data_IF_604173870616
#
_entry.id   IF_604173870616
#
_cell.length_a   1.000
_cell.length_b   1.000
_cell.length_c   1.000
_cell.angle_alpha   90.00
_cell.angle_beta   90.00
_cell.angle_gamma   90.00
#
_symmetry.space_group_name_H-M   'P 1'
#
loop_
_entity.id
_entity.type
_entity.pdbx_description
1 polymer ?
#
# COMPACT_ATOMS: atom_id res chain seq x y z
N UNK A 1 4.66 -6.03 -5.16
CA UNK A 1 3.58 -5.09 -4.52
C UNK A 1 3.08 -4.32 -5.67
N UNK A 2 1.88 -4.78 -6.80
CA UNK A 2 1.08 -3.80 -7.35
C UNK A 2 1.03 -2.72 -7.75
N UNK A 3 0.31 -1.83 -8.97
CA UNK A 3 0.67 -0.46 -8.87
C UNK A 3 -0.63 -0.39 -8.38
N UNK A 4 -0.90 0.79 -7.32
CA UNK A 4 -2.29 1.51 -6.87
C UNK A 4 -3.30 1.85 -8.03
N UNK A 5 -2.85 2.44 -9.21
CA UNK A 5 -3.09 2.88 -9.69
C UNK A 5 -2.79 1.85 -11.06
N UNK A 6 -3.71 1.64 -12.11
CA UNK A 6 -3.17 1.21 -13.39
C UNK A 6 -4.55 1.47 -14.25
N UNK A 7 -4.41 1.85 -15.41
CA UNK A 7 -5.25 2.36 -16.46
C UNK A 7 -5.41 1.06 -17.14
N UNK A 8 -6.07 0.78 -18.10
CA UNK A 8 -6.93 -0.29 -19.37
C UNK A 8 -5.63 -0.97 -19.81
N UNK A 9 -4.61 0.45 -20.63
CA UNK A 9 -3.81 0.16 -21.63
C UNK A 9 -2.63 -0.63 -21.07
N UNK A 10 -2.54 -0.12 -19.24
CA UNK A 10 -1.37 -1.22 -18.62
C UNK A 10 -1.16 -2.12 -18.39
N UNK A 11 -2.80 -3.06 -18.51
CA UNK A 11 -3.08 -4.19 -17.55
C UNK A 11 -2.54 -5.45 -18.28
N UNK A 12 -2.92 -5.58 -19.60
CA UNK A 12 -1.47 -6.64 -20.91
C UNK A 12 -0.38 -6.50 -20.06
N UNK A 13 0.02 -5.44 -20.21
CA UNK A 13 1.87 -5.79 -19.82
C UNK A 13 1.45 -6.13 -17.80
N UNK A 14 0.94 -5.94 -17.09
CA UNK A 14 1.05 -5.99 -15.70
C UNK A 14 0.67 -7.37 -15.74
N UNK A 15 -0.77 -8.13 -16.73
CA UNK A 15 -0.65 -9.51 -16.21
C UNK A 15 0.57 -10.40 -16.72
N UNK A 16 1.40 -10.11 -18.39
CA UNK A 16 2.49 -10.55 -18.69
C UNK A 16 3.88 -10.77 -17.58
N UNK A 17 3.74 -9.60 -17.00
CA UNK A 17 4.95 -9.24 -15.70
C UNK A 17 4.29 -10.08 -14.37
N UNK A 18 3.08 -10.45 -14.17
CA UNK A 18 2.58 -11.12 -13.17
C UNK A 18 2.69 -13.06 -13.58
N UNK A 19 2.41 -13.22 -14.98
CA UNK A 19 2.79 -14.41 -15.32
C UNK A 19 4.06 -14.90 -15.30
N UNK A 20 5.32 -13.81 -15.59
CA UNK A 20 6.84 -13.90 -15.73
C UNK A 20 7.49 -14.28 -14.20
N UNK A 21 6.61 -13.25 -13.48
CA UNK A 21 7.31 -13.47 -11.91
C UNK A 21 6.74 -14.85 -11.31
N UNK A 22 5.63 -15.46 -11.45
CA UNK A 22 4.76 -16.40 -11.02
C UNK A 22 5.56 -17.85 -11.59
N UNK A 23 6.50 -17.52 -12.84
CA UNK A 23 7.75 -18.51 -13.44
C UNK A 23 8.86 -18.67 -12.59
N UNK A 24 8.86 -17.30 -12.41
CA UNK A 24 10.13 -17.60 -11.39
C UNK A 24 9.90 -17.44 -10.39
N UNK A 25 8.74 -18.30 -9.73
CA UNK A 25 8.36 -18.72 -8.13
C UNK A 25 8.05 -17.41 -7.31
N UNK A 26 7.82 -16.45 -7.93
CA UNK A 26 6.39 -15.79 -6.30
C UNK A 26 5.02 -15.93 -6.84
N UNK A 27 4.39 -16.50 -5.23
CA UNK A 27 3.41 -17.24 -5.08
C UNK A 27 2.24 -16.15 -4.99
N UNK A 28 2.68 -14.97 -4.17
CA UNK A 28 2.14 -13.54 -3.76
C UNK A 28 2.13 -12.33 -4.32
N UNK A 29 0.96 -11.54 -4.93
CA UNK A 29 0.71 -9.86 -4.83
C UNK A 29 0.30 -9.57 -3.83
N UNK A 30 0.44 -8.42 -3.60
CA UNK A 30 0.03 -7.32 -2.83
C UNK A 30 -1.09 -6.33 -3.52
N UNK A 31 -1.99 -6.56 -3.62
CA UNK A 31 -2.85 -5.43 -4.34
C UNK A 31 -3.83 -4.69 -3.27
N UNK A 32 -3.80 -3.18 -4.09
CA UNK A 32 -4.63 -2.38 -3.20
C UNK A 32 -5.68 -1.77 -4.35
N UNK A 33 -5.61 -2.21 -5.18
CA UNK A 33 -6.69 -1.87 -6.30
C UNK A 33 -7.75 -3.30 -6.59
N UNK A 34 -8.97 -3.08 -6.07
CA UNK A 34 -10.13 -4.09 -6.96
C UNK A 34 -10.27 -4.75 -7.85
N UNK A 35 -9.89 -3.69 -9.12
CA UNK A 35 -9.78 -4.13 -10.30
C UNK A 35 -8.48 -5.17 -11.24
N UNK A 36 -7.64 -5.07 -9.82
CA UNK A 36 -6.57 -6.41 -10.12
C UNK A 36 -7.01 -7.65 -9.17
N UNK A 37 -7.87 -7.92 -8.93
CA UNK A 37 -8.03 -8.87 -7.78
C UNK A 37 -8.15 -9.63 -9.22
N UNK A 38 -9.05 -9.80 -10.05
CA UNK A 38 -9.67 -10.51 -10.57
C UNK A 38 -8.05 -10.94 -12.06
N UNK A 39 -7.37 -10.21 -12.39
CA UNK A 39 -6.37 -10.54 -12.89
C UNK A 39 -5.08 -11.18 -12.55
N UNK A 40 -5.10 -11.18 -11.18
CA UNK A 40 -3.46 -11.75 -10.19
C UNK A 40 -4.60 -13.05 -10.24
N UNK A 41 -5.81 -13.33 -9.99
CA UNK A 41 -6.37 -14.61 -9.85
C UNK A 41 -5.91 -15.53 -11.10
N UNK A 42 -6.46 -14.70 -12.44
CA UNK A 42 -6.74 -15.65 -13.28
C UNK A 42 -5.00 -15.73 -13.43
N UNK A 43 -3.90 -15.28 -13.23
CA UNK A 43 -2.70 -15.53 -13.19
C UNK A 43 -2.41 -16.27 -12.36
N UNK A 44 -2.91 -17.08 -11.23
CA UNK A 44 -2.81 -17.94 -10.32
C UNK A 44 -1.81 -17.46 -9.29
N UNK A 45 -2.31 -16.15 -8.85
CA UNK A 45 -1.67 -15.76 -7.96
C UNK A 45 -2.12 -15.84 -6.53
N UNK A 46 -1.75 -16.02 -5.15
CA UNK A 46 -2.45 -15.56 -4.02
C UNK A 46 -2.30 -14.42 -3.87
N UNK A 47 -3.46 -13.74 -3.82
CA UNK A 47 -3.93 -12.13 -3.42
C UNK A 47 -3.63 -11.75 -1.85
N UNK A 48 -2.86 -10.93 -1.46
CA UNK A 48 -3.25 -10.11 -0.10
C UNK A 48 -3.17 -8.45 -0.26
N UNK A 49 -4.44 -8.58 0.48
CA UNK A 49 -4.99 -6.92 -0.35
C UNK A 49 -4.08 -5.97 0.83
N UNK A 50 -4.15 -4.87 0.21
CA UNK A 50 -3.15 -3.95 0.81
C UNK A 50 -4.28 -2.81 0.95
N UNK A 51 -3.32 -1.35 1.95
CA UNK A 51 -3.63 -0.40 2.05
C UNK A 51 -5.35 0.35 1.23
N UNK A 52 -4.81 0.11 0.17
CA UNK A 52 -5.59 0.75 -1.30
C UNK A 52 -7.24 0.27 -1.31
N UNK A 53 -7.66 -0.88 -0.53
CA UNK A 53 -8.64 -1.66 -0.40
C UNK A 53 -9.88 -0.90 0.41
N UNK A 54 -8.65 -0.17 1.51
CA UNK A 54 -9.67 0.89 2.37
C UNK A 54 -10.54 0.13 3.18
N UNK A 55 -9.96 -1.17 3.94
CA UNK A 55 -10.89 -1.53 4.67
C UNK A 55 -11.32 -1.01 6.10
N UNK A 56 -12.71 -0.61 6.34
CA UNK A 56 -12.75 -0.32 7.46
C UNK A 56 -14.38 -0.47 8.22
N UNK A 57 -14.75 -1.66 7.42
CA UNK A 57 -15.79 -2.14 8.63
C UNK A 57 -15.83 -4.03 8.04
N UNK A 58 -16.78 -4.41 9.07
CA UNK A 58 -16.89 -6.23 8.72
C UNK A 58 -17.56 -6.10 7.37
N UNK A 59 -18.24 -5.41 7.00
CA UNK A 59 -18.93 -6.24 5.49
C UNK A 59 -17.45 -6.08 4.37
N UNK A 60 -16.80 -5.38 4.27
CA UNK A 60 -15.37 -5.07 3.55
C UNK A 60 -14.91 -6.44 3.39
N UNK A 61 -14.36 -6.63 4.93
CA UNK A 61 -13.53 -8.09 5.09
C UNK A 61 -14.23 -9.09 5.18
N UNK A 62 -15.69 -9.55 4.75
CA UNK A 62 -16.47 -10.02 4.71
C UNK A 62 -16.39 -10.32 3.26
N UNK A 63 -16.39 -9.30 2.39
CA UNK A 63 -16.39 -9.71 0.74
C UNK A 63 -14.92 -9.91 0.55
N UNK A 64 -14.31 -9.63 0.68
CA UNK A 64 -12.66 -10.30 0.72
C UNK A 64 -12.29 -11.32 1.04
N UNK A 65 -12.90 -12.38 1.92
CA UNK A 65 -13.21 -13.57 2.44
C UNK A 65 -14.04 -13.96 1.49
N UNK A 66 -15.01 -13.68 0.75
CA UNK A 66 -15.93 -14.08 -0.62
C UNK A 66 -14.98 -14.36 -1.86
N UNK A 67 -14.08 -13.32 -2.00
CA UNK A 67 -13.09 -12.74 -2.95
C UNK A 67 -12.24 -13.82 -2.88
N UNK A 68 -11.96 -14.69 -2.15
CA UNK A 68 -11.02 -15.64 -1.32
C UNK A 68 -9.12 -15.11 -1.31
N UNK A 69 -9.19 -13.57 -0.73
CA UNK A 69 -7.87 -13.22 -0.30
C UNK A 69 -7.48 -13.81 0.80
N UNK A 70 -6.38 -14.27 0.77
CA UNK A 70 -5.56 -14.75 1.66
C UNK A 70 -5.21 -13.53 2.82
N UNK A 71 -4.99 -12.45 3.20
CA UNK A 71 -4.80 -11.89 4.43
C UNK A 71 -5.32 -10.22 3.20
N UNK A 72 -5.90 -9.01 4.24
CA UNK A 72 -6.14 -7.69 4.27
C UNK A 72 -5.41 -6.76 4.98
N UNK A 73 -4.99 -5.57 4.21
CA UNK A 73 -4.70 -4.65 5.73
C UNK A 73 -5.90 -4.00 5.80
N UNK A 74 -6.14 -3.50 7.15
CA UNK A 74 -6.70 -2.55 7.76
C UNK A 74 -6.61 -1.41 7.16
N UNK A 75 -7.88 -0.21 7.31
CA UNK A 75 -7.29 1.32 7.10
C UNK A 75 -6.73 1.77 8.22
N UNK A 76 -5.72 2.21 7.89
CA UNK A 76 -4.55 3.37 8.79
C UNK A 76 -5.45 4.41 9.92
N UNK A 77 -6.82 4.83 8.73
CA UNK A 77 -7.63 5.73 9.65
C UNK A 77 -8.35 5.18 11.18
N UNK A 78 -8.41 3.57 10.89
CA UNK A 78 -9.13 3.18 11.79
C UNK A 78 -8.34 3.21 13.09
N UNK A 79 -9.14 3.54 13.87
CA UNK A 79 -8.88 3.88 15.67
C UNK A 79 -8.47 2.40 16.16
N UNK A 80 -7.38 2.14 17.65
CA UNK A 80 -7.48 0.67 17.18
C UNK A 80 -8.53 0.16 18.48
N UNK A 81 -9.71 0.29 18.71
CA UNK A 81 -11.29 -0.12 19.25
C UNK A 81 -11.70 -0.48 17.72
N UNK A 82 -11.67 0.51 16.72
CA UNK A 82 -12.51 0.26 15.93
C UNK A 82 -11.51 -1.75 14.98
N UNK A 83 -10.19 -1.18 14.95
CA UNK A 83 -9.42 -2.59 14.46
C UNK A 83 -9.68 -3.80 15.45
N UNK A 84 -9.76 -3.69 16.45
CA UNK A 84 -10.10 -4.90 17.76
C UNK A 84 -11.44 -5.07 17.59
N UNK A 85 -12.42 -4.27 17.01
CA UNK A 85 -13.75 -5.28 16.72
C UNK A 85 -14.34 -5.15 15.41
N UNK A 86 -13.56 -4.94 14.47
CA UNK A 86 -13.68 -5.23 13.06
C UNK A 86 -13.56 -6.91 12.85
N UNK A 87 -14.99 -7.84 12.41
CA UNK A 87 -14.47 -9.08 11.84
C UNK A 87 -13.53 -9.32 11.35
N UNK A 88 -12.59 -10.23 11.49
CA UNK A 88 -11.28 -11.38 11.09
C UNK A 88 -11.60 -12.16 9.92
N UNK A 89 -12.24 -12.01 9.25
CA UNK A 89 -13.47 -12.75 8.27
C UNK A 89 -12.12 -13.07 7.22
N UNK A 90 -11.17 -12.57 7.18
CA UNK A 90 -9.76 -13.08 6.22
C UNK A 90 -8.45 -12.46 7.42
N UNK A 91 -7.48 -12.98 6.98
CA UNK A 91 -6.29 -12.83 7.83
C UNK A 91 -6.15 -11.17 8.19
N UNK A 92 -5.91 -10.79 9.23
CA UNK A 92 -6.16 -9.19 9.03
C UNK A 92 -4.65 -8.62 9.15
N UNK A 93 -4.47 -7.71 8.42
CA UNK A 93 -2.70 -7.20 8.61
C UNK A 93 -3.12 -5.35 9.23
N UNK A 94 -1.77 -5.01 10.12
CA UNK A 94 -2.38 -3.56 10.19
C UNK A 94 -0.71 -2.80 9.85
N UNK A 95 -0.66 -1.51 9.70
CA UNK A 95 0.74 -0.63 9.70
C UNK A 95 1.14 -0.60 11.33
N UNK A 96 2.09 -1.12 11.77
CA UNK A 96 2.87 -0.78 13.23
C UNK A 96 4.64 0.33 12.42
N UNK A 97 4.83 0.07 11.40
CA UNK A 97 5.83 1.11 11.08
C UNK A 97 5.99 2.15 10.00
N UNK A 98 6.16 2.83 9.55
CA UNK A 98 6.61 3.89 8.28
C UNK A 98 5.97 5.09 8.25
N UNK A 99 6.13 5.74 6.78
CA UNK A 99 5.27 6.92 6.41
C UNK A 99 4.38 6.62 5.58
N UNK A 100 3.02 6.92 5.96
CA UNK A 100 1.86 6.63 5.51
C UNK A 100 1.62 7.55 4.13
N UNK A 101 1.44 6.72 2.99
CA UNK A 101 0.98 7.32 1.98
C UNK A 101 -0.33 8.42 1.95
N UNK A 102 0.09 9.74 1.47
CA UNK A 102 -1.45 10.26 1.83
C UNK A 102 -2.07 10.93 0.61
N UNK A 103 -1.61 10.85 -0.81
CA UNK A 103 -1.63 11.06 -1.79
C UNK A 103 -0.68 10.23 -3.04
N UNK A 104 -1.41 10.16 -4.00
CA UNK A 104 -0.73 9.39 -5.39
C UNK A 104 -1.49 10.22 -6.34
N UNK A 105 -0.27 11.01 -6.71
CA UNK A 105 -0.56 11.89 -8.00
C UNK A 105 0.07 11.57 -9.55
N UNK A 106 -0.51 11.63 -10.35
CA UNK A 106 -0.44 12.07 -11.86
C UNK A 106 0.68 12.79 -12.69
N UNK A 107 0.68 14.01 -11.94
CA UNK A 107 1.64 15.15 -11.90
C UNK A 107 2.76 14.96 -11.14
N UNK A 108 3.91 15.14 -11.99
CA UNK A 108 5.09 15.06 -11.26
C UNK A 108 5.65 15.97 -10.75
N UNK A 109 5.29 16.20 -9.29
CA UNK A 109 5.68 17.40 -8.64
C UNK A 109 6.95 17.95 -8.78
N UNK A 110 8.12 17.40 -9.21
CA UNK A 110 9.49 17.41 -9.44
C UNK A 110 9.42 17.90 -11.20
N UNK A 111 9.66 17.68 -11.62
CA UNK A 111 9.23 17.90 -13.09
C UNK A 111 8.87 19.57 -13.05
N UNK A 112 7.17 19.43 -12.40
CA UNK A 112 6.97 20.93 -12.77
C UNK A 112 7.51 21.86 -11.89
N UNK A 113 8.48 21.72 -10.68
CA UNK A 113 9.12 23.01 -10.59
C UNK A 113 10.52 23.19 -10.85
N UNK A 114 10.95 22.08 -11.44
CA UNK A 114 12.20 22.36 -11.95
C UNK A 114 12.14 22.29 -13.55
N UNK A 115 11.59 21.58 -14.19
CA UNK A 115 11.48 21.68 -15.54
C UNK A 115 11.87 20.38 -15.84
N UNK A 116 12.80 19.60 -15.40
CA UNK A 116 13.42 18.31 -15.58
C UNK A 116 13.10 17.23 -14.93
N UNK A 117 13.40 16.13 -15.15
CA UNK A 117 13.25 14.93 -14.22
C UNK A 117 14.16 14.54 -13.46
N UNK A 118 13.88 14.77 -12.26
CA UNK A 118 15.21 14.85 -11.28
C UNK A 118 14.72 13.49 -9.97
N UNK A 119 14.16 12.79 -10.19
CA UNK A 119 13.38 11.79 -9.21
C UNK A 119 14.56 10.75 -9.18
N UNK A 120 15.51 10.61 -9.75
CA UNK A 120 16.21 9.29 -10.02
C UNK A 120 17.89 10.00 -8.89
N UNK A 121 18.13 11.90 -8.09
CA UNK A 121 19.00 12.46 -7.78
C UNK A 121 18.58 13.22 -6.80
N UNK A 122 18.03 11.96 -5.61
CA UNK A 122 17.74 12.03 -4.30
C UNK A 122 15.93 12.13 -3.51
N UNK A 123 16.24 12.71 -2.25
CA UNK A 123 14.81 12.70 -1.62
C UNK A 123 14.42 14.26 -2.01
N UNK A 124 13.11 13.76 -2.74
CA UNK A 124 12.31 15.58 -2.93
C UNK A 124 11.26 15.37 -1.59
N UNK A 125 11.10 16.68 -0.72
CA UNK A 125 10.19 17.10 -0.13
C UNK A 125 9.65 18.58 -0.08
N UNK A 126 7.85 18.52 -0.15
CA UNK A 126 7.31 19.46 0.09
C UNK A 126 7.40 19.81 1.79
N UNK A 127 7.36 20.96 1.62
CA UNK A 127 7.34 22.17 2.84
C UNK A 127 6.13 22.49 2.84
N UNK A 128 5.01 22.31 4.31
CA UNK A 128 4.12 23.29 4.28
C UNK A 128 4.59 24.92 4.75
N UNK A 129 3.27 25.04 4.95
CA UNK A 129 3.38 26.92 5.75
C UNK A 129 3.45 26.75 7.25
N UNK A 130 3.70 25.54 7.87
CA UNK A 130 4.59 25.28 9.46
C UNK A 130 5.40 24.68 9.14
N UNK A 131 6.61 24.53 8.24
CA UNK A 131 7.73 23.66 8.20
C UNK A 131 7.60 22.47 7.93
N UNK A 132 6.37 21.54 8.11
CA UNK A 132 6.09 19.93 8.49
C UNK A 132 6.66 19.47 6.77
N UNK A 133 7.58 18.72 6.40
CA UNK A 133 8.34 18.22 5.51
C UNK A 133 7.49 17.00 5.18
N UNK A 134 7.27 17.08 3.86
CA UNK A 134 6.36 15.75 3.23
C UNK A 134 7.24 15.03 2.17
N UNK A 135 8.04 13.86 2.77
CA UNK A 135 8.43 13.14 1.06
C UNK A 135 7.81 12.50 0.25
N UNK A 136 8.72 12.81 -0.97
CA UNK A 136 8.03 12.61 -2.18
C UNK A 136 8.58 11.36 -2.86
N UNK A 137 7.94 10.21 -3.40
CA UNK A 137 8.48 9.19 -4.03
C UNK A 137 8.18 9.17 -5.45
N UNK A 138 8.97 8.34 -6.02
CA UNK A 138 8.24 7.92 -7.12
C UNK A 138 7.28 6.38 -6.79
N UNK A 139 6.66 6.69 -7.55
CA UNK A 139 5.38 5.29 -7.66
C UNK A 139 6.08 4.27 -9.11
N UNK A 140 7.13 2.97 -8.63
CA UNK A 140 7.37 2.32 -9.16
C UNK A 140 8.13 2.46 -10.19
N UNK A 141 7.65 1.92 -11.81
CA UNK A 141 7.94 2.50 -12.97
C UNK A 141 7.30 3.54 -13.52
N UNK A 142 5.96 3.66 -12.98
CA UNK A 142 5.27 4.86 -13.16
C UNK A 142 5.87 6.19 -13.09
N UNK A 143 5.75 7.86 -14.06
CA UNK A 143 5.79 9.01 -13.30
C UNK A 143 4.94 9.28 -12.37
N UNK A 144 4.28 8.53 -11.85
CA UNK A 144 3.30 8.90 -10.61
C UNK A 144 4.35 9.11 -9.16
N UNK A 145 3.88 10.43 -8.66
CA UNK A 145 4.50 10.56 -7.33
C UNK A 145 3.22 10.08 -6.05
N UNK A 146 4.15 9.88 -4.87
CA UNK A 146 3.60 9.55 -4.15
C UNK A 146 4.07 10.67 -3.27
N UNK A 147 3.20 11.16 -2.04
CA UNK A 147 3.35 11.83 -1.00
C UNK A 147 3.58 11.14 0.16
N UNK A 148 4.26 11.25 1.33
CA UNK A 148 4.30 10.51 2.36
C UNK A 148 3.78 11.41 3.71
N UNK A 149 3.53 11.33 4.75
CA UNK A 149 3.12 11.60 5.91
C UNK A 149 4.80 12.25 6.41
N UNK A 150 4.84 13.18 7.14
CA UNK A 150 5.74 14.15 7.41
C UNK A 150 6.39 13.20 8.73
N UNK A 151 5.06 12.85 9.51
CA UNK A 151 5.47 12.05 10.76
C UNK A 151 5.54 10.78 10.07
N UNK A 152 6.31 9.47 10.98
CA UNK A 152 6.67 7.74 11.08
C UNK A 152 5.50 7.66 12.05
N UNK A 153 4.70 6.84 11.59
CA UNK A 153 3.63 5.60 12.38
C UNK A 153 4.99 5.06 13.00
N UNK A 154 4.37 4.89 14.53
CA UNK A 154 5.43 3.75 15.01
C UNK A 154 4.79 3.26 16.07
N UNK A 155 4.78 2.17 15.98
CA UNK A 155 3.77 0.99 16.73
C UNK A 155 4.60 0.71 17.14
N UNK A 156 5.62 -0.15 17.42
CA UNK A 156 6.90 -0.99 17.59
C UNK A 156 6.30 -1.00 19.14
N UNK A 157 6.57 0.09 19.90
CA UNK A 157 6.25 0.23 21.19
C UNK A 157 5.25 0.20 21.51
N UNK A 158 4.17 -0.26 21.15
CA UNK A 158 2.72 -0.74 21.04
C UNK A 158 1.83 -2.10 21.53
N UNK A 159 2.90 -3.38 21.57
CA UNK A 159 3.29 -4.37 21.57
C UNK A 159 1.68 -5.34 22.04
N UNK A 160 1.39 -4.59 23.64
CA UNK A 160 0.30 -5.46 23.98
C UNK A 160 -0.55 -4.74 23.43
N UNK A 161 -1.14 -3.44 22.70
CA UNK A 161 -2.51 -2.91 22.20
C UNK A 161 -2.59 -3.80 21.01
N UNK A 162 -1.38 -4.29 19.89
CA UNK A 162 -1.45 -4.83 18.87
C UNK A 162 -1.59 -6.48 19.33
N UNK A 163 -1.03 -6.65 20.13
CA UNK A 163 -1.53 -8.05 20.55
C UNK A 163 -2.76 -8.32 20.73
N UNK A 164 -3.29 -7.24 21.24
CA UNK A 164 -5.18 -7.10 22.05
C UNK A 164 -6.26 -7.12 20.24
N UNK A 165 -5.45 -6.74 19.06
CA UNK A 165 -6.42 -6.74 18.02
C UNK A 165 -7.07 -7.68 16.94
N UNK A 166 -5.53 -8.97 17.72
CA UNK A 166 -6.65 -10.60 17.10
C UNK A 166 -6.11 -9.83 15.54
N UNK A 167 -4.86 -9.34 15.36
CA UNK A 167 -4.33 -9.37 13.66
C UNK A 167 -3.19 -10.61 13.40
N UNK A 168 -3.31 -10.77 12.50
CA UNK A 168 -2.60 -11.78 12.20
C UNK A 168 -1.21 -11.20 11.45
N UNK A 169 -0.52 -10.34 11.43
CA UNK A 169 0.33 -9.56 10.92
C UNK A 169 0.76 -8.10 11.50
N UNK A 170 1.78 -7.86 11.80
CA UNK A 170 2.36 -6.62 11.55
C UNK A 170 3.03 -6.15 10.59
N UNK A 171 2.64 -4.53 9.81
CA UNK A 171 3.58 -4.15 8.25
C UNK A 171 4.53 -3.15 8.33
N UNK A 172 5.65 -3.50 8.05
CA UNK A 172 6.59 -1.87 8.59
C UNK A 172 6.65 -1.67 7.16
N UNK A 173 6.90 -0.74 6.77
CA UNK A 173 6.60 0.31 5.18
C UNK A 173 8.28 1.02 5.53
N UNK A 174 9.20 0.71 4.95
CA UNK A 174 10.16 0.96 4.41
C UNK A 174 10.12 1.99 3.16
N UNK A 175 10.70 3.21 3.23
CA UNK A 175 10.54 3.93 2.40
C UNK A 175 11.73 5.17 2.22
N UNK A 176 12.39 5.79 3.29
CA UNK A 176 12.92 6.53 3.42
C UNK A 176 13.82 6.31 4.19
N UNK A 177 14.05 4.98 4.95
CA UNK A 177 15.55 4.99 5.81
C UNK A 177 16.61 4.41 5.16
N UNK A 178 17.22 4.94 5.62
CA UNK A 178 18.56 4.17 5.09
C UNK A 178 19.04 3.36 5.07
N UNK A 179 19.28 2.36 3.88
CA UNK A 179 19.58 0.77 4.41
C UNK A 179 21.06 0.95 5.66
#
# INVERSE_FOLDING_TARGET
>A
VLPRIVHDGELPNLKNAMVLLKNAGVRSVLAGNLGLLAPARECGMVIRGDFGLNIFNSRSMNLLRDMELASAMLSFEMTLPQMRDISKAVNAEVFAYGRLPLMVTENCIIKNRTGQCTCNQGPVRLTDKTGADFPVIKDGASCRSVLLNGKKLYWLDRQEDLARLGIWAERMYFTTENP
#
